data_IF_369125224677
#
_entry.id   IF_369125224677
#
_cell.length_a   1.000
_cell.length_b   1.000
_cell.length_c   1.000
_cell.angle_alpha   90.00
_cell.angle_beta   90.00
_cell.angle_gamma   90.00
#
_symmetry.space_group_name_H-M   'P 1'
#
loop_
_entity.id
_entity.type
_entity.pdbx_description
1 polymer ?
#
# COMPACT_ATOMS: atom_id res chain seq x y z
N UNK A 1 23.25 -20.43 32.20
CA UNK A 1 23.11 -19.71 31.92
C UNK A 1 22.35 -18.77 31.08
N UNK A 2 22.35 -17.21 31.77
CA UNK A 2 21.43 -16.39 31.28
C UNK A 2 21.28 -15.92 29.98
N UNK A 3 20.43 -15.97 29.36
CA UNK A 3 20.37 -15.69 28.01
C UNK A 3 20.21 -14.05 28.30
N UNK A 4 21.71 -13.46 27.53
CA UNK A 4 21.29 -11.55 27.88
C UNK A 4 19.92 -11.19 26.92
N UNK A 5 19.42 -10.06 27.60
CA UNK A 5 18.08 -9.56 26.74
C UNK A 5 18.59 -8.68 25.99
N UNK A 6 18.08 -8.98 25.02
CA UNK A 6 18.35 -8.53 23.07
C UNK A 6 17.33 -7.82 23.67
N UNK A 7 18.25 -6.90 22.88
CA UNK A 7 18.01 -5.23 23.12
C UNK A 7 16.45 -4.75 22.21
N UNK A 8 15.57 -5.18 22.04
CA UNK A 8 14.21 -4.98 21.95
C UNK A 8 13.49 -3.15 22.10
N UNK A 9 13.61 -2.77 20.67
CA UNK A 9 13.26 -1.44 20.92
C UNK A 9 11.41 -1.28 20.18
N UNK A 10 10.69 -1.15 20.97
CA UNK A 10 9.49 -0.93 20.31
C UNK A 10 8.41 0.58 20.14
N UNK A 11 8.76 1.06 18.85
CA UNK A 11 7.36 2.08 18.80
C UNK A 11 6.06 1.81 18.55
N UNK A 12 5.32 2.53 19.09
CA UNK A 12 3.67 2.58 18.26
C UNK A 12 3.24 3.94 17.76
N UNK A 13 2.79 3.91 16.40
CA UNK A 13 2.22 5.58 16.26
C UNK A 13 0.57 4.82 15.97
N UNK A 14 -0.11 5.63 15.99
CA UNK A 14 -1.53 5.83 15.67
C UNK A 14 -1.94 6.46 14.74
N UNK A 15 -2.65 6.39 13.23
CA UNK A 15 -2.95 6.60 12.04
C UNK A 15 -4.38 6.09 11.66
N UNK A 16 -4.79 6.47 10.77
CA UNK A 16 -6.12 6.18 9.95
C UNK A 16 -5.97 5.48 8.68
N UNK A 17 -6.53 4.16 8.75
CA UNK A 17 -6.51 3.34 7.56
C UNK A 17 -8.23 3.92 6.27
N UNK A 18 -7.80 3.85 5.23
CA UNK A 18 -8.95 3.72 3.86
C UNK A 18 -8.99 2.43 3.15
N UNK A 19 -9.90 1.72 3.81
CA UNK A 19 -10.54 0.92 2.88
C UNK A 19 -10.86 0.83 1.38
N UNK A 20 -10.27 0.19 0.49
CA UNK A 20 -10.49 0.77 -0.78
C UNK A 20 -10.59 -0.79 -1.58
N UNK A 21 -10.98 -0.91 -3.15
CA UNK A 21 -11.11 -1.97 -3.87
C UNK A 21 -10.35 -1.16 -5.13
N UNK A 22 -9.54 -2.16 -5.45
CA UNK A 22 -8.81 -2.00 -6.62
C UNK A 22 -8.91 -3.31 -7.40
N UNK A 23 -8.51 -3.26 -8.82
CA UNK A 23 -8.74 -4.35 -10.02
C UNK A 23 -7.53 -4.45 -9.92
N UNK A 24 -7.39 -6.14 -9.32
CA UNK A 24 -6.08 -6.73 -10.16
C UNK A 24 -6.04 -6.94 -11.43
N UNK A 25 -4.24 -6.69 -11.73
CA UNK A 25 -3.77 -6.57 -12.76
C UNK A 25 -3.69 -4.95 -13.10
N UNK A 26 -4.37 -3.90 -12.47
CA UNK A 26 -4.29 -2.47 -12.70
C UNK A 26 -3.10 -2.14 -12.01
N UNK A 27 -2.09 -2.69 -10.91
CA UNK A 27 -1.31 -2.07 -9.99
C UNK A 27 -0.17 -1.95 -10.90
N UNK A 28 0.03 -2.69 -12.12
CA UNK A 28 1.16 -1.96 -12.94
C UNK A 28 0.21 -0.82 -13.77
N UNK A 29 -0.36 -0.03 -13.91
CA UNK A 29 -0.81 1.14 -14.34
C UNK A 29 -0.15 2.28 -13.62
N UNK A 30 1.10 2.47 -13.83
CA UNK A 30 1.38 3.91 -12.63
C UNK A 30 2.08 4.78 -14.34
N UNK A 31 1.70 6.12 -13.65
CA UNK A 31 1.94 7.19 -14.49
C UNK A 31 3.84 7.35 -13.96
N UNK A 32 4.52 7.56 -15.12
CA UNK A 32 5.77 8.17 -14.81
C UNK A 32 6.08 9.37 -14.94
N UNK A 33 6.92 9.65 -13.77
CA UNK A 33 7.35 11.15 -14.17
C UNK A 33 7.94 11.73 -15.67
N UNK A 34 8.18 10.86 -16.60
CA UNK A 34 8.32 11.17 -18.01
C UNK A 34 7.02 11.40 -18.83
N UNK A 35 6.22 10.23 -18.31
CA UNK A 35 4.66 10.53 -19.08
C UNK A 35 4.54 11.90 -19.00
N UNK A 36 4.39 13.14 -18.24
CA UNK A 36 4.39 14.63 -18.22
C UNK A 36 5.00 15.31 -18.87
N UNK A 37 6.03 14.22 -19.93
CA UNK A 37 7.19 15.40 -19.84
C UNK A 37 6.63 16.48 -21.42
N UNK A 38 5.38 15.58 -21.78
CA UNK A 38 4.95 16.71 -23.48
C UNK A 38 3.27 16.23 -23.18
N UNK A 39 2.57 16.72 -24.31
CA UNK A 39 1.46 16.89 -24.21
C UNK A 39 1.03 14.94 -24.85
N UNK A 40 1.80 14.52 -26.01
CA UNK A 40 1.94 13.73 -26.59
C UNK A 40 2.70 12.04 -25.71
N UNK A 41 3.41 12.72 -24.83
CA UNK A 41 3.71 11.40 -23.68
C UNK A 41 2.56 10.86 -22.85
N UNK A 42 1.45 12.28 -22.15
CA UNK A 42 0.76 11.93 -21.73
C UNK A 42 -0.67 11.21 -22.55
N UNK A 43 -0.63 11.46 -23.78
CA UNK A 43 -1.50 11.18 -24.46
C UNK A 43 -1.24 9.36 -25.11
N UNK A 44 0.38 9.63 -24.90
CA UNK A 44 0.79 7.83 -24.81
C UNK A 44 0.18 6.79 -24.00
N UNK A 45 0.62 7.84 -22.46
CA UNK A 45 0.19 7.33 -21.15
C UNK A 45 -1.13 6.91 -21.01
N UNK A 46 -1.62 7.81 -21.45
CA UNK A 46 -3.35 7.45 -21.42
C UNK A 46 -3.73 6.10 -22.66
N UNK A 47 -3.14 5.89 -23.38
CA UNK A 47 -3.15 4.73 -24.09
C UNK A 47 -2.95 3.49 -23.87
N UNK A 48 -1.63 3.70 -22.83
CA UNK A 48 -1.56 2.52 -22.35
C UNK A 48 -2.66 2.12 -20.94
N UNK A 49 -3.02 2.65 -20.10
CA UNK A 49 -3.89 3.05 -19.11
C UNK A 49 -4.83 2.34 -19.73
N UNK A 50 -5.73 2.57 -20.36
CA UNK A 50 -7.02 2.55 -21.50
C UNK A 50 -6.74 0.60 -22.04
N UNK A 51 -5.54 0.24 -22.79
CA UNK A 51 -5.39 -0.89 -23.05
C UNK A 51 -5.27 -1.66 -22.07
N UNK A 52 -4.65 -1.71 -20.79
CA UNK A 52 -4.34 -2.29 -19.30
C UNK A 52 -5.80 -2.61 -18.81
N UNK A 53 -6.58 -1.55 -19.03
CA UNK A 53 -8.14 -1.88 -18.04
C UNK A 53 -9.43 -2.92 -19.23
N UNK A 54 -8.58 -2.69 -20.66
CA UNK A 54 -9.28 -3.62 -21.46
C UNK A 54 -9.05 -4.67 -21.31
N UNK A 55 -7.93 -4.94 -21.40
CA UNK A 55 -7.21 -6.60 -20.94
C UNK A 55 -7.47 -7.19 -19.82
N UNK A 56 -7.84 -5.98 -18.87
CA UNK A 56 -8.10 -6.69 -17.16
C UNK A 56 -9.44 -7.14 -17.36
N UNK A 57 -10.69 -6.63 -18.07
CA UNK A 57 -11.58 -6.48 -17.98
C UNK A 57 -12.08 -8.03 -19.01
N UNK A 58 -11.20 -8.37 -20.15
CA UNK A 58 -11.06 -9.46 -20.50
C UNK A 58 -10.75 -10.52 -19.70
N UNK A 59 -9.98 -10.27 -18.97
CA UNK A 59 -9.07 -11.81 -18.53
C UNK A 59 -10.06 -12.12 -17.10
N UNK A 60 -11.11 -11.71 -16.67
CA UNK A 60 -11.76 -11.41 -15.59
C UNK A 60 -11.42 -10.29 -14.70
N UNK A 61 -12.23 -9.68 -14.16
CA UNK A 61 -11.99 -8.62 -13.38
C UNK A 61 -11.91 -8.93 -11.52
N UNK A 62 -11.17 -9.51 -10.86
CA UNK A 62 -10.71 -9.73 -9.74
C UNK A 62 -10.60 -8.69 -9.20
N UNK A 63 -11.54 -8.58 -7.76
CA UNK A 63 -11.51 -7.49 -6.83
C UNK A 63 -10.85 -7.37 -5.59
N UNK A 64 -9.87 -6.79 -5.46
CA UNK A 64 -8.47 -7.22 -4.02
C UNK A 64 -8.92 -5.76 -3.49
N UNK A 65 -9.04 -5.91 -2.23
CA UNK A 65 -9.44 -5.17 -1.55
C UNK A 65 -7.79 -4.32 -0.65
N UNK A 66 -7.87 -3.13 -0.61
CA UNK A 66 -6.58 -2.99 0.12
C UNK A 66 -6.69 -1.63 1.05
N UNK A 67 -6.43 -1.46 1.89
CA UNK A 67 -5.95 -0.24 3.06
C UNK A 67 -5.03 0.44 2.85
N UNK A 68 -5.31 1.93 2.64
CA UNK A 68 -3.88 3.10 2.45
C UNK A 68 -3.90 3.43 3.97
N UNK A 69 -3.06 3.37 4.64
CA UNK A 69 -2.78 3.50 5.96
C UNK A 69 -1.82 5.29 5.66
N UNK A 70 -2.05 6.03 7.01
CA UNK A 70 -1.58 6.99 6.90
C UNK A 70 -1.62 7.32 8.35
N UNK A 71 -0.27 7.70 8.66
CA UNK A 71 0.04 8.54 10.04
C UNK A 71 1.72 9.36 9.95
N UNK A 72 1.65 10.06 11.23
CA UNK A 72 2.83 10.72 10.99
C UNK A 72 4.24 9.97 12.31
N UNK A 73 5.25 9.92 11.69
CA UNK A 73 6.39 9.33 12.74
C UNK A 73 7.20 9.89 13.34
N UNK A 74 8.18 9.58 14.24
CA UNK A 74 8.31 10.09 15.48
C UNK A 74 9.42 11.14 14.82
N UNK A 75 9.82 11.79 13.88
CA UNK A 75 10.39 12.72 13.26
C UNK A 75 9.30 14.32 12.62
N UNK A 76 8.04 13.76 12.14
CA UNK A 76 7.02 14.64 11.71
C UNK A 76 7.29 14.48 10.32
N UNK A 77 7.00 13.60 9.59
CA UNK A 77 7.16 12.87 8.22
C UNK A 77 5.71 12.66 8.31
N UNK A 78 5.34 12.24 7.16
CA UNK A 78 3.88 12.07 6.73
C UNK A 78 4.24 10.48 6.22
N UNK A 79 3.67 9.15 6.89
CA UNK A 79 3.60 7.93 5.96
C UNK A 79 2.40 7.70 5.45
N UNK A 80 3.00 7.19 3.77
CA UNK A 80 1.78 6.41 3.51
C UNK A 80 2.11 5.13 3.02
N UNK A 81 1.17 4.32 3.11
CA UNK A 81 1.64 2.70 2.33
C UNK A 81 0.05 2.39 2.76
N UNK A 82 0.19 1.30 2.03
CA UNK A 82 -1.06 0.12 1.32
C UNK A 82 -0.67 -0.98 2.22
N UNK A 83 -1.28 -1.93 2.04
CA UNK A 83 -2.10 -3.04 3.35
C UNK A 83 -2.38 -4.01 1.97
N UNK A 84 -2.22 -4.78 1.66
CA UNK A 84 -3.15 -5.81 0.92
C UNK A 84 -4.65 -6.91 2.30
N UNK A 85 -5.28 -6.57 2.13
CA UNK A 85 -6.54 -7.07 2.33
C UNK A 85 -7.24 -8.53 1.97
N UNK A 86 -6.65 -8.97 0.58
CA UNK A 86 -6.80 -9.50 -0.42
C UNK A 86 -8.42 -9.75 -1.07
N UNK A 87 -9.05 -10.48 -2.02
CA UNK A 87 -10.14 -10.66 -2.61
C UNK A 87 -11.65 -10.53 -1.73
N UNK A 88 -11.64 -11.30 -0.41
CA UNK A 88 -12.40 -10.98 0.51
C UNK A 88 -12.85 -9.77 0.82
N UNK A 89 -14.15 -9.26 0.99
CA UNK A 89 -14.53 -8.24 1.71
C UNK A 89 -14.13 -7.96 3.02
N UNK A 90 -13.43 -7.11 3.71
CA UNK A 90 -12.65 -6.84 4.85
C UNK A 90 -13.88 -6.96 6.12
N UNK A 91 -13.53 -7.38 7.14
CA UNK A 91 -14.82 -7.58 8.04
C UNK A 91 -14.79 -6.27 8.75
N UNK A 92 -15.35 -4.79 8.06
CA UNK A 92 -15.51 -3.77 8.57
C UNK A 92 -16.60 -2.59 8.04
N UNK A 93 -17.41 -2.58 8.99
CA UNK A 93 -18.31 -1.52 8.89
C UNK A 93 -18.65 -0.18 7.88
N UNK A 94 -17.02 -0.14 7.80
CA UNK A 94 -16.86 1.70 7.45
C UNK A 94 -15.65 1.48 7.05
N UNK A 95 -15.72 2.46 5.59
CA UNK A 95 -14.55 2.77 5.03
C UNK A 95 -12.98 3.11 5.37
N UNK A 96 -13.38 3.69 6.66
CA UNK A 96 -12.61 4.55 7.59
C UNK A 96 -12.63 3.47 8.95
N UNK A 97 -11.42 3.19 8.94
CA UNK A 97 -10.76 2.83 10.56
C UNK A 97 -9.34 3.20 11.00
N UNK A 98 -9.86 2.80 12.37
CA UNK A 98 -8.03 3.02 12.80
C UNK A 98 -7.27 2.34 12.65
N UNK A 99 -5.43 2.65 12.62
CA UNK A 99 -4.67 1.96 12.05
C UNK A 99 -4.21 1.91 13.42
N UNK A 100 -3.07 1.08 13.95
CA UNK A 100 -2.00 1.10 15.07
C UNK A 100 -0.91 0.35 13.89
N UNK A 101 0.19 1.12 14.00
CA UNK A 101 1.34 0.85 13.55
C UNK A 101 2.52 0.33 14.67
N UNK A 102 3.05 -0.60 14.99
CA UNK A 102 3.95 -0.86 15.58
C UNK A 102 5.25 -1.71 15.01
N UNK A 103 6.33 -0.61 15.08
CA UNK A 103 7.66 -1.00 15.15
C UNK A 103 8.46 -1.56 16.08
N UNK A 104 8.83 -2.65 15.72
CA UNK A 104 9.72 -3.28 16.68
C UNK A 104 11.33 -3.32 15.74
N UNK A 105 12.68 -2.88 16.97
CA UNK A 105 13.81 -2.63 15.94
C UNK A 105 14.78 -4.00 17.11
N UNK A 106 15.17 -4.72 16.25
CA UNK A 106 15.76 -6.25 17.14
C UNK A 106 17.35 -6.45 16.13
N UNK A 107 18.32 -6.87 16.57
CA UNK A 107 19.72 -7.30 16.23
C UNK A 107 19.12 -8.83 15.31
N UNK A 108 19.98 -8.66 14.16
CA UNK A 108 19.62 -9.90 13.44
C UNK A 108 20.42 -10.99 14.07
N UNK A 109 20.20 -12.25 14.56
CA UNK A 109 20.41 -13.47 15.27
C UNK A 109 22.07 -13.91 14.18
N UNK A 110 23.30 -13.71 14.11
CA UNK A 110 24.19 -14.45 13.76
C UNK A 110 23.74 -16.04 14.41
N UNK A 111 23.61 -16.77 13.04
CA UNK A 111 23.25 -18.48 13.33
C UNK A 111 25.09 -19.15 13.26
#
# INVERSE_FOLDING_TARGET
MPEEPSVKKVAVFEGEARIGSIVSGMQEIRLKPEDFSSPIALQMAISRIYEAVIKAFEQGMQRKYVAEVRFTDSLGNPVVFAIDLGEATPPFSKDKVKARITVELYEEEED
#
